data_IF_749357886637
#
_entry.id   IF_749357886637
#
_cell.length_a   1.000
_cell.length_b   1.000
_cell.length_c   1.000
_cell.angle_alpha   90.00
_cell.angle_beta   90.00
_cell.angle_gamma   90.00
#
_symmetry.space_group_name_H-M   'P 1'
#
loop_
_entity.id
_entity.type
_entity.pdbx_description
1 polymer ?
#
# COMPACT_ATOMS: atom_id res chain seq x y z
N UNK A 1 19.26 -2.71 6.90
CA UNK A 1 17.66 -2.34 7.28
C UNK A 1 17.33 -2.81 6.03
N UNK A 2 16.15 -3.27 6.10
CA UNK A 2 15.32 -4.16 5.15
C UNK A 2 13.85 -3.46 5.25
N UNK A 3 13.09 -2.70 4.24
CA UNK A 3 12.24 -1.69 3.87
C UNK A 3 11.35 -3.10 2.96
N UNK A 4 10.02 -2.68 3.81
CA UNK A 4 8.80 -3.32 3.77
C UNK A 4 7.89 -2.55 3.07
N UNK A 5 7.10 -2.57 1.47
CA UNK A 5 6.29 -1.78 1.50
C UNK A 5 4.74 -2.84 0.67
N UNK A 6 3.78 -2.37 1.09
CA UNK A 6 2.37 -2.95 1.48
C UNK A 6 1.49 -2.37 1.32
N UNK A 7 0.45 -2.97 0.98
CA UNK A 7 -1.12 -2.28 1.18
C UNK A 7 -1.50 -1.94 2.34
N UNK A 8 -2.34 -1.10 2.83
CA UNK A 8 -2.92 -0.52 4.46
C UNK A 8 -3.60 -1.82 4.77
N UNK A 9 -4.57 -2.53 3.96
CA UNK A 9 -5.26 -3.64 4.02
C UNK A 9 -5.28 -4.50 5.42
N UNK A 10 -6.37 -4.42 6.11
CA UNK A 10 -6.39 -5.16 7.38
C UNK A 10 -6.15 -6.55 7.39
N UNK A 11 -6.42 -7.33 6.36
CA UNK A 11 -6.20 -8.69 5.96
C UNK A 11 -4.42 -8.74 6.54
N UNK A 12 -3.80 -7.81 5.82
CA UNK A 12 -2.17 -7.80 6.03
C UNK A 12 -1.71 -7.66 7.03
N UNK A 13 -2.49 -7.26 8.34
CA UNK A 13 -2.00 -6.69 9.61
C UNK A 13 -0.76 -8.11 10.26
N UNK A 14 -1.46 -9.04 10.68
CA UNK A 14 -0.46 -9.95 11.16
C UNK A 14 0.44 -10.45 10.56
N UNK A 15 0.12 -10.51 8.95
CA UNK A 15 0.77 -11.07 7.82
C UNK A 15 2.07 -10.60 7.72
N UNK A 16 2.60 -8.88 8.12
CA UNK A 16 3.70 -8.27 7.53
C UNK A 16 4.22 -7.87 8.77
N UNK A 17 3.51 -8.45 10.58
CA UNK A 17 4.13 -7.54 11.35
C UNK A 17 5.95 -8.46 11.25
N UNK A 18 6.81 -7.63 12.19
CA UNK A 18 7.85 -7.95 11.93
C UNK A 18 8.85 -8.76 10.84
N UNK A 19 8.39 -8.14 9.53
CA UNK A 19 9.02 -8.80 8.33
C UNK A 19 10.22 -7.65 8.16
N UNK A 20 10.11 -6.53 8.41
CA UNK A 20 11.14 -5.56 7.91
C UNK A 20 11.50 -4.63 9.09
N UNK A 21 13.00 -3.86 9.10
CA UNK A 21 12.80 -3.04 9.90
C UNK A 21 12.49 -2.03 9.91
N UNK A 22 12.21 -1.24 8.98
CA UNK A 22 10.97 -0.49 8.37
C UNK A 22 9.64 -0.97 7.28
N UNK A 23 8.61 -0.25 7.88
CA UNK A 23 7.20 -1.12 7.16
C UNK A 23 6.76 0.40 6.49
N UNK A 24 6.33 0.08 5.45
CA UNK A 24 5.15 1.72 4.38
C UNK A 24 4.39 0.87 4.00
N UNK A 25 3.19 1.20 4.55
CA UNK A 25 1.52 0.74 4.00
C UNK A 25 1.44 1.85 3.66
N UNK A 26 0.63 1.97 2.55
CA UNK A 26 -0.33 2.73 1.77
C UNK A 26 -1.11 2.39 1.31
N UNK A 27 -2.38 2.80 0.41
CA UNK A 27 -3.78 2.49 -0.74
C UNK A 27 -2.86 1.67 -1.99
N UNK A 28 -3.00 0.28 -1.56
CA UNK A 28 -2.77 -0.45 -2.44
C UNK A 28 -1.29 -0.45 -2.84
N UNK A 29 -0.15 -0.60 -1.56
CA UNK A 29 0.55 -0.61 -1.68
C UNK A 29 1.68 -0.15 -3.18
N UNK A 30 1.26 0.91 -3.51
CA UNK A 30 1.37 1.94 -4.63
C UNK A 30 2.79 2.14 -4.50
N UNK A 31 3.91 2.52 -5.40
CA UNK A 31 5.29 2.91 -5.24
C UNK A 31 5.33 4.31 -5.70
N UNK A 32 4.56 4.50 -6.92
CA UNK A 32 5.24 5.82 -8.47
C UNK A 32 5.53 7.30 -7.11
N UNK A 33 4.61 7.16 -6.21
CA UNK A 33 5.21 8.82 -5.66
C UNK A 33 6.13 9.09 -4.76
N UNK A 34 6.40 7.49 -4.13
CA UNK A 34 6.94 7.25 -2.63
C UNK A 34 8.41 6.82 -3.02
N UNK A 35 8.49 6.65 -4.53
CA UNK A 35 9.97 5.89 -4.79
C UNK A 35 11.42 6.53 -4.71
N UNK A 36 11.52 8.19 -4.90
CA UNK A 36 12.35 9.06 -4.62
C UNK A 36 12.56 8.80 -2.61
N UNK A 37 11.55 8.67 -2.06
CA UNK A 37 11.56 8.49 -0.43
C UNK A 37 11.62 7.77 -0.35
N UNK A 38 11.51 6.18 -0.83
CA UNK A 38 12.40 5.23 -0.26
C UNK A 38 13.57 5.31 -1.02
N UNK A 39 14.15 5.93 -2.09
CA UNK A 39 16.06 6.30 -2.34
C UNK A 39 16.72 6.70 -1.32
N UNK A 40 15.74 7.90 -0.27
CA UNK A 40 16.61 8.78 0.16
C UNK A 40 16.81 7.72 1.86
N UNK A 41 16.25 6.63 1.83
CA UNK A 41 16.27 5.75 3.13
C UNK A 41 17.80 4.85 3.10
N UNK A 42 17.93 4.55 1.99
CA UNK A 42 19.62 3.96 1.46
C UNK A 42 19.34 2.46 1.74
N UNK A 43 18.03 1.45 1.59
CA UNK A 43 17.86 0.21 1.94
C UNK A 43 18.69 -0.98 1.73
N UNK A 44 19.09 -1.54 2.75
CA UNK A 44 20.16 -2.94 2.04
C UNK A 44 19.45 -3.71 1.27
N UNK A 45 18.30 -3.92 1.14
CA UNK A 45 17.02 -5.18 0.74
C UNK A 45 15.59 -4.35 0.87
N UNK A 46 14.99 -4.48 -0.50
CA UNK A 46 13.13 -3.85 -0.63
C UNK A 46 12.83 -5.10 -0.86
N UNK A 47 11.25 -5.18 0.32
CA UNK A 47 10.24 -6.58 0.03
C UNK A 47 9.06 -5.40 -0.44
N UNK A 48 8.51 -6.06 -1.63
CA UNK A 48 7.31 -5.59 -2.20
C UNK A 48 6.21 -6.84 -2.11
N UNK A 49 5.07 -6.59 -1.53
CA UNK A 49 4.31 -7.61 -0.98
C UNK A 49 2.70 -6.76 -1.27
N UNK A 50 2.81 -6.31 -2.84
CA UNK A 50 0.65 -6.02 -2.94
C UNK A 50 0.57 -7.19 -2.63
N UNK A 51 -0.98 -7.39 -2.72
CA UNK A 51 -2.19 -8.75 -2.83
C UNK A 51 -3.23 -8.74 -3.47
N UNK A 52 -3.96 -9.14 -3.76
CA UNK A 52 -5.71 -9.90 -4.66
C UNK A 52 -6.08 -9.34 -3.85
N UNK A 53 -7.41 -8.87 -4.77
CA UNK A 53 -8.54 -8.29 -3.86
C UNK A 53 -8.47 -7.05 -3.46
N UNK A 54 -7.96 -5.95 -4.08
CA UNK A 54 -7.39 -5.05 -3.21
C UNK A 54 -8.36 -3.73 -3.45
N UNK A 55 -9.14 -3.13 -2.05
CA UNK A 55 -10.12 -2.14 -2.45
C UNK A 55 -9.57 -0.82 -3.34
N UNK A 56 -8.27 -0.37 -3.16
CA UNK A 56 -7.89 0.77 -3.82
C UNK A 56 -7.71 0.57 -5.34
N UNK A 57 -7.59 -0.89 -6.06
CA UNK A 57 -7.43 -1.21 -7.46
C UNK A 57 -8.69 -0.86 -7.59
N UNK A 58 -9.77 -1.58 -6.93
CA UNK A 58 -11.31 -1.50 -7.16
C UNK A 58 -11.86 0.10 -7.14
N UNK A 59 -11.04 0.24 -6.25
CA UNK A 59 -11.46 2.32 -6.01
C UNK A 59 -10.68 3.13 -8.23
N UNK A 60 -9.32 2.66 -7.80
CA UNK A 60 -8.95 3.28 -9.29
C UNK A 60 -9.75 2.66 -10.52
N UNK A 61 -9.76 1.68 -11.09
CA UNK A 61 -11.19 1.13 -11.36
C UNK A 61 -12.08 1.71 -11.82
N UNK A 62 -13.00 2.14 -10.97
CA UNK A 62 -14.13 3.01 -10.33
C UNK A 62 -14.44 4.61 -11.09
N UNK A 63 -12.29 5.08 -10.41
CA UNK A 63 -12.75 6.40 -10.99
C UNK A 63 -12.43 6.52 -12.00
N UNK A 64 -11.58 5.24 -12.91
CA UNK A 64 -10.91 5.43 -14.38
C UNK A 64 -12.04 5.67 -15.16
N UNK A 65 -13.12 4.66 -14.84
CA UNK A 65 -14.40 4.88 -15.20
C UNK A 65 -15.62 5.70 -14.83
N UNK A 66 -15.07 6.84 -14.28
CA UNK A 66 -15.86 8.42 -14.10
C UNK A 66 -16.99 7.60 -13.10
N UNK A 67 -17.43 6.27 -12.68
CA UNK A 67 -18.16 6.02 -11.46
C UNK A 67 -17.92 6.61 -9.69
N UNK A 68 -17.10 7.32 -9.88
CA UNK A 68 -16.79 8.07 -8.58
C UNK A 68 -15.71 9.36 -8.95
N UNK A 69 -16.20 10.56 -8.54
CA UNK A 69 -15.58 11.67 -8.62
C UNK A 69 -14.51 11.44 -7.37
N UNK A 70 -13.06 12.28 -7.63
CA UNK A 70 -11.95 12.31 -6.53
C UNK A 70 -11.37 13.21 -6.70
N UNK A 71 -10.40 13.79 -5.88
CA UNK A 71 -9.85 15.00 -6.10
C UNK A 71 -8.03 14.87 -7.34
N UNK A 72 -7.68 15.57 -7.67
CA UNK A 72 -6.22 15.55 -8.70
C UNK A 72 -5.71 15.11 -7.91
N UNK A 73 -5.24 14.87 -7.01
CA UNK A 73 -4.16 14.25 -5.96
C UNK A 73 -4.40 12.99 -5.87
N UNK A 74 -5.26 12.62 -5.35
CA UNK A 74 -6.03 10.95 -5.18
C UNK A 74 -5.99 10.35 -6.75
N UNK A 75 -6.77 11.25 -7.88
CA UNK A 75 -6.03 9.96 -9.48
C UNK A 75 -5.22 10.07 -10.12
N UNK A 76 -4.18 11.52 -9.56
CA UNK A 76 -2.91 11.15 -9.70
C UNK A 76 -1.68 10.00 -8.90
N UNK A 77 -1.96 10.05 -7.99
CA UNK A 77 -1.19 8.64 -7.22
C UNK A 77 -2.24 7.57 -7.13
N UNK A 78 -3.40 7.45 -7.89
CA UNK A 78 -4.03 6.05 -7.29
C UNK A 78 -4.41 5.20 -8.77
N UNK A 79 -4.74 6.50 -9.53
CA UNK A 79 -5.46 5.63 -10.97
C UNK A 79 -4.97 6.18 -11.99
N UNK A 80 -3.97 7.61 -12.20
CA UNK A 80 -3.20 7.80 -13.55
C UNK A 80 -2.91 6.67 -14.62
N UNK A 81 -1.93 6.00 -13.10
CA UNK A 81 -0.94 4.82 -13.93
C UNK A 81 -1.92 3.64 -14.57
N UNK A 82 -2.73 3.19 -14.35
CA UNK A 82 -3.98 2.04 -14.57
C UNK A 82 -4.53 2.41 -15.66
N UNK A 83 -4.38 3.12 -16.42
CA UNK A 83 -5.43 3.63 -17.84
C UNK A 83 -5.72 2.48 -18.85
N UNK A 84 -6.44 2.05 -19.01
CA UNK A 84 -6.77 0.74 -19.92
C UNK A 84 -5.73 -0.70 -19.54
N UNK A 85 -5.58 -0.65 -18.19
CA UNK A 85 -5.23 -1.85 -17.39
C UNK A 85 -6.38 -2.63 -17.26
N UNK A 86 -6.61 -4.01 -17.47
CA UNK A 86 -7.53 -5.08 -17.37
C UNK A 86 -7.87 -5.49 -15.88
N UNK A 87 -6.22 -5.93 -15.45
CA UNK A 87 -5.91 -6.46 -14.19
C UNK A 87 -4.62 -5.90 -13.23
N UNK A 88 -5.26 -4.21 -12.98
CA UNK A 88 -4.48 -3.30 -11.74
C UNK A 88 -3.97 -4.16 -10.98
N UNK A 89 -4.44 -5.05 -10.38
CA UNK A 89 -3.74 -5.66 -8.93
C UNK A 89 -2.17 -6.34 -9.44
N UNK A 90 -2.49 -7.22 -10.88
CA UNK A 90 -1.08 -7.54 -11.14
C UNK A 90 -0.79 -6.95 -12.11
N UNK A 91 -0.95 -6.09 -12.54
CA UNK A 91 0.00 -4.37 -12.67
C UNK A 91 0.40 -3.76 -11.63
N UNK A 92 0.10 -3.52 -10.92
CA UNK A 92 0.96 -2.87 -9.67
C UNK A 92 1.94 -3.33 -9.54
N UNK A 93 1.65 -4.52 -8.98
CA UNK A 93 2.75 -5.84 -8.61
C UNK A 93 3.76 -6.18 -9.30
N UNK A 94 3.81 -5.78 -10.49
CA UNK A 94 4.64 -6.51 -12.15
C UNK A 94 5.73 -5.05 -12.61
N UNK A 95 5.11 -4.25 -12.54
CA UNK A 95 5.53 -2.93 -12.81
C UNK A 95 6.11 -2.04 -11.46
N UNK A 96 5.32 -2.39 -10.44
CA UNK A 96 6.23 -1.76 -9.30
C UNK A 96 7.34 -2.35 -8.75
N UNK A 97 7.55 -3.72 -9.63
CA UNK A 97 8.37 -4.82 -9.12
C UNK A 97 9.69 -4.17 -10.16
N UNK A 98 9.36 -4.51 -11.14
CA UNK A 98 9.98 -3.58 -12.39
C UNK A 98 10.75 -2.50 -12.10
N UNK A 99 10.17 -1.23 -11.50
CA UNK A 99 10.16 0.29 -11.16
C UNK A 99 11.37 0.29 -9.70
N UNK A 100 10.92 -0.82 -9.33
CA UNK A 100 12.13 -1.04 -7.57
C UNK A 100 13.10 -1.70 -8.71
N UNK A 101 13.49 -2.53 -9.04
CA UNK A 101 14.41 -3.50 -9.34
C UNK A 101 15.66 -2.46 -10.46
N UNK A 102 14.70 -1.12 -11.24
CA UNK A 102 15.81 0.00 -11.92
C UNK A 102 16.50 0.36 -11.02
N UNK A 103 15.90 0.86 -9.67
CA UNK A 103 16.85 1.71 -8.78
C UNK A 103 17.50 1.17 -7.65
N UNK A 104 17.11 -0.39 -7.75
CA UNK A 104 18.04 -1.01 -6.45
C UNK A 104 18.07 -2.01 -6.58
N UNK A 105 19.20 -2.72 -6.04
CA UNK A 105 19.84 -4.05 -6.70
C UNK A 105 19.50 -5.17 -6.07
N UNK A 106 18.33 -4.94 -4.57
CA UNK A 106 18.41 -6.46 -4.04
C UNK A 106 16.91 -5.91 -3.39
N UNK A 107 15.92 -6.41 -4.32
CA UNK A 107 14.43 -6.08 -4.56
C UNK A 107 14.02 -7.70 -4.29
N UNK A 108 13.20 -8.15 -3.32
CA UNK A 108 11.94 -9.23 -3.59
C UNK A 108 10.83 -8.76 -3.26
N UNK A 109 10.22 -9.60 -4.25
CA UNK A 109 8.72 -8.99 -4.58
C UNK A 109 7.72 -10.41 -4.32
N UNK A 110 6.43 -10.43 -3.85
CA UNK A 110 5.77 -11.54 -3.47
C UNK A 110 4.25 -10.43 -3.98
N UNK A 111 3.70 -11.64 -4.77
CA UNK A 111 1.97 -11.12 -4.67
C UNK A 111 1.44 -12.02 -3.61
N UNK A 112 0.75 -11.02 -2.62
CA UNK A 112 -0.12 -11.73 -1.41
C UNK A 112 -1.23 -12.16 -1.71
N UNK A 113 -1.71 -13.32 -2.26
CA UNK A 113 -3.08 -14.23 -2.36
C UNK A 113 -4.00 -13.76 -0.83
N UNK A 114 -4.71 -13.04 -1.15
CA UNK A 114 -5.55 -12.98 0.48
C UNK A 114 -6.15 -14.24 0.43
N UNK A 115 -6.70 -15.15 0.26
CA UNK A 115 -7.35 -15.93 0.25
C UNK A 115 -6.69 -16.96 0.81
N UNK A 116 -5.59 -17.19 0.79
CA UNK A 116 -4.52 -18.00 1.45
C UNK A 116 -4.28 -17.65 2.90
N UNK A 117 -4.34 -16.46 3.47
CA UNK A 117 -3.61 -16.29 4.94
C UNK A 117 -5.46 -16.14 5.63
N UNK A 118 -5.00 -15.62 6.87
CA UNK A 118 -5.95 -15.78 8.10
C UNK A 118 -5.86 -14.29 8.32
N UNK A 119 -7.38 -14.14 7.90
CA UNK A 119 -8.04 -12.87 8.36
C UNK A 119 -8.57 -12.12 9.78
N UNK A 120 -7.72 -11.49 10.18
CA UNK A 120 -8.41 -10.91 11.29
C UNK A 120 -10.06 -10.26 11.68
N UNK A 121 -10.71 -9.81 12.36
CA UNK A 121 -12.05 -9.80 12.49
C UNK A 121 -11.98 -8.12 11.99
N UNK A 122 -12.50 -7.63 10.75
CA UNK A 122 -12.57 -6.57 10.22
C UNK A 122 -13.01 -5.33 11.04
N UNK A 123 -11.91 -4.53 11.71
CA UNK A 123 -12.56 -3.17 12.37
C UNK A 123 -12.39 -1.59 11.48
N UNK A 124 -13.78 -1.50 10.80
CA UNK A 124 -13.53 -0.16 9.80
C UNK A 124 -13.04 1.08 9.67
N UNK A 125 -11.69 0.85 10.50
CA UNK A 125 -11.06 2.21 10.87
C UNK A 125 -9.79 2.31 10.41
N UNK A 126 -8.94 3.10 10.34
CA UNK A 126 -7.42 3.10 10.28
C UNK A 126 -6.77 3.81 10.70
N UNK A 127 -5.93 3.34 11.04
CA UNK A 127 -4.37 4.11 12.08
C UNK A 127 -3.55 4.52 11.32
N UNK A 128 -2.84 5.34 11.86
CA UNK A 128 -1.85 6.23 11.11
C UNK A 128 -0.66 6.24 12.10
N UNK A 129 0.49 5.02 11.79
CA UNK A 129 2.08 4.66 12.16
C UNK A 129 3.08 5.34 11.66
N UNK A 130 3.97 5.18 12.62
CA UNK A 130 5.87 5.41 11.81
C UNK A 130 6.28 4.00 11.63
N UNK A 131 6.83 4.00 10.95
CA UNK A 131 7.43 3.08 10.37
C UNK A 131 8.26 2.13 11.30
N UNK A 132 8.60 2.52 12.20
CA UNK A 132 8.91 1.48 13.31
C UNK A 132 7.75 1.07 14.37
N UNK A 133 6.75 1.46 14.39
CA UNK A 133 5.51 1.34 15.39
C UNK A 133 5.14 -0.48 15.34
N UNK A 134 5.34 -0.93 16.16
CA UNK A 134 4.40 -1.86 16.33
C UNK A 134 2.85 -2.12 16.09
N UNK A 135 2.12 -3.20 16.06
CA UNK A 135 1.12 -3.55 15.46
C UNK A 135 0.08 -3.86 17.01
N UNK A 136 0.36 -3.56 17.91
CA UNK A 136 0.52 -3.71 19.26
C UNK A 136 -1.29 -3.69 19.74
N UNK A 137 -2.00 -4.75 19.57
CA UNK A 137 -3.68 -5.01 19.28
C UNK A 137 -4.32 -4.41 18.28
N UNK A 138 -3.80 -3.92 17.21
CA UNK A 138 -3.85 -2.86 16.22
C UNK A 138 -4.48 -4.10 15.28
N UNK A 139 -4.73 -5.81 14.86
CA UNK A 139 -4.92 -6.19 14.18
C UNK A 139 -6.33 -5.80 13.75
N UNK A 140 -6.75 -5.92 12.40
CA UNK A 140 -8.39 -6.02 11.98
C UNK A 140 -8.42 -4.41 11.73
N UNK A 141 -7.14 -3.49 11.86
CA UNK A 141 -7.62 -2.17 11.54
C UNK A 141 -6.78 -2.06 9.81
N UNK A 142 -7.09 -1.19 9.40
CA UNK A 142 -6.31 -0.84 8.14
C UNK A 142 -5.35 0.31 8.53
N UNK A 143 -3.52 -0.26 8.48
CA UNK A 143 -2.77 0.49 8.97
C UNK A 143 -2.31 1.46 7.48
N UNK A 144 -2.36 2.57 7.80
CA UNK A 144 -1.44 3.52 7.23
C UNK A 144 0.06 4.08 7.77
N UNK A 145 1.05 3.07 7.21
CA UNK A 145 2.29 3.45 7.74
C UNK A 145 3.33 3.88 6.68
N UNK A 146 4.24 4.77 7.60
CA UNK A 146 5.36 5.40 7.05
C UNK A 146 6.48 5.82 7.79
N UNK A 147 7.97 6.70 7.60
CA UNK A 147 8.64 7.27 8.28
C UNK A 147 8.36 8.33 8.52
N UNK A 148 7.83 8.68 7.39
CA UNK A 148 6.93 10.60 7.73
C UNK A 148 5.54 10.60 7.09
N UNK A 149 4.54 10.96 7.95
CA UNK A 149 2.87 11.10 7.33
C UNK A 149 2.98 11.88 5.72
N UNK A 150 3.66 12.96 5.63
CA UNK A 150 3.55 13.43 4.54
C UNK A 150 4.22 12.44 3.02
N UNK A 151 4.29 11.29 3.60
CA UNK A 151 4.61 10.55 2.46
C UNK A 151 3.23 9.64 2.02
N UNK A 152 2.36 9.88 2.93
CA UNK A 152 0.72 8.86 2.76
C UNK A 152 -0.12 10.02 3.06
N UNK A 153 -0.02 11.15 2.55
CA UNK A 153 -1.17 11.75 3.06
C UNK A 153 -2.47 11.82 2.05
N UNK A 154 -1.99 11.43 0.95
CA UNK A 154 -3.39 10.76 -0.21
C UNK A 154 -3.56 9.43 0.30
N UNK A 155 -3.19 8.93 1.11
CA UNK A 155 -3.81 7.54 1.32
C UNK A 155 -4.97 8.13 2.66
N UNK A 156 -4.66 8.94 3.46
CA UNK A 156 -5.45 9.10 4.49
C UNK A 156 -6.86 9.57 3.36
N UNK A 157 -6.73 10.32 2.25
CA UNK A 157 -8.24 10.48 1.17
C UNK A 157 -8.83 9.44 0.93
N UNK A 158 -8.05 8.16 0.46
CA UNK A 158 -8.11 7.36 -0.26
C UNK A 158 -8.99 6.22 0.84
N UNK A 159 -8.29 6.62 2.14
CA UNK A 159 -9.04 5.43 3.32
C UNK A 159 -10.99 5.86 3.62
N UNK A 160 -10.74 7.72 3.18
CA UNK A 160 -12.17 7.89 3.83
C UNK A 160 -12.85 7.93 2.18
N UNK A 161 -12.33 7.49 1.59
CA UNK A 161 -13.39 6.97 0.00
C UNK A 161 -13.48 5.45 -0.04
N UNK A 162 -13.11 4.90 0.95
CA UNK A 162 -13.12 3.49 1.03
C UNK A 162 -13.85 3.46 1.92
N UNK A 163 -14.64 4.63 2.65
CA UNK A 163 -15.66 4.43 4.38
C UNK A 163 -14.68 4.46 5.26
N UNK A 164 -13.78 4.98 5.46
CA UNK A 164 -12.73 4.31 6.56
C UNK A 164 -12.79 5.18 7.54
N UNK A 165 -12.61 5.56 8.65
CA UNK A 165 -12.55 6.81 9.89
C UNK A 165 -11.38 6.55 10.47
N UNK A 166 -10.36 7.42 11.17
CA UNK A 166 -9.48 7.64 11.84
C UNK A 166 -9.81 6.86 13.11
N UNK A 167 -9.23 6.73 14.08
CA UNK A 167 -9.64 6.13 15.60
C UNK A 167 -8.17 6.24 16.04
#
# INVERSE_FOLDING_TARGET
MDVLISCMDYRLSRYLENRADIIIRNAGGVIYDIIEKIKSLKPDRIIYMPHSDCAAMKLAGRILNNDVECDFDVYKHLAVHFKGVSDMERYNYEHGLSLLKEYFNNVHGEFIDTKAIEWPARRPYYKLLKSSDKYDDLYGYYIIQAPDQSWVEKDIKIAKMLGLSEK
#
